data_IF_856249962695
#
_entry.id   IF_856249962695
#
_cell.length_a   1.000
_cell.length_b   1.000
_cell.length_c   1.000
_cell.angle_alpha   90.00
_cell.angle_beta   90.00
_cell.angle_gamma   90.00
#
_symmetry.space_group_name_H-M   'P 1'
#
loop_
_entity.id
_entity.type
_entity.pdbx_description
1 polymer ?
#
# COMPACT_ATOMS: atom_id res chain seq x y z
N UNK A 1 6.75 -10.97 -12.02
CA UNK A 1 7.76 -9.78 -11.18
C UNK A 1 7.12 -8.69 -11.20
N UNK A 2 6.13 -8.02 -9.91
CA UNK A 2 5.63 -7.03 -9.99
C UNK A 2 5.90 -6.16 -8.34
N UNK A 3 5.52 -5.18 -8.65
CA UNK A 3 5.69 -4.13 -7.14
C UNK A 3 4.10 -4.41 -6.43
N UNK A 4 4.20 -5.83 -5.41
CA UNK A 4 3.12 -6.01 -4.33
C UNK A 4 2.56 -4.62 -3.88
N UNK A 5 3.36 -3.99 -3.41
CA UNK A 5 2.75 -2.80 -2.75
C UNK A 5 2.29 -1.79 -3.46
N UNK A 6 2.36 -1.49 -4.17
CA UNK A 6 1.75 -0.78 -5.51
C UNK A 6 0.10 -1.29 -6.21
N UNK A 7 -0.03 -2.93 -6.67
CA UNK A 7 -0.69 -3.48 -7.00
C UNK A 7 -1.86 -3.88 -5.34
N UNK A 8 -1.21 -4.38 -4.00
CA UNK A 8 -1.82 -4.08 -2.97
C UNK A 8 -2.83 -2.18 -2.63
N UNK A 9 -2.07 -1.47 -2.95
CA UNK A 9 -3.02 0.17 -2.96
C UNK A 9 -3.84 0.15 -3.81
N UNK A 10 -3.75 -0.44 -5.26
CA UNK A 10 -5.32 -0.33 -5.91
C UNK A 10 -6.21 -0.92 -5.53
N UNK A 11 -5.98 -2.27 -5.46
CA UNK A 11 -7.32 -2.56 -4.89
C UNK A 11 -7.92 -2.69 -3.68
N UNK A 12 -7.15 -2.16 -2.40
CA UNK A 12 -7.16 -1.73 -1.25
C UNK A 12 -8.49 -0.58 -1.11
N UNK A 13 -7.86 0.51 -2.61
CA UNK A 13 -8.65 1.62 -2.48
C UNK A 13 -10.13 0.94 -3.37
N UNK A 14 -9.95 0.29 -4.29
CA UNK A 14 -11.05 -0.36 -5.32
C UNK A 14 -12.15 -0.51 -4.00
N UNK A 15 -11.59 -1.65 -3.98
CA UNK A 15 -12.42 -2.73 -2.83
C UNK A 15 -13.37 -1.84 -1.97
N UNK A 16 -12.08 -1.26 -0.85
CA UNK A 16 -12.75 -0.16 -0.07
C UNK A 16 -13.65 0.41 -1.09
N UNK A 17 -13.49 0.96 -1.66
CA UNK A 17 -14.75 2.20 -2.20
C UNK A 17 -15.78 1.53 -2.56
N UNK A 18 -15.98 -0.06 -3.14
CA UNK A 18 -17.00 -0.83 -3.34
C UNK A 18 -18.03 -0.96 -2.11
N UNK A 19 -17.10 -1.63 -1.02
CA UNK A 19 -17.69 -1.86 -0.04
C UNK A 19 -18.55 -0.57 0.72
N UNK A 20 -17.82 0.62 0.86
CA UNK A 20 -18.23 1.74 0.99
C UNK A 20 -19.60 2.31 0.62
N UNK A 21 -19.44 1.84 -0.78
CA UNK A 21 -20.86 2.41 -1.61
C UNK A 21 -21.60 1.41 -1.30
N UNK A 22 -21.71 0.28 -0.99
CA UNK A 22 -22.67 -0.63 -1.27
C UNK A 22 -23.11 -0.80 0.27
N UNK A 23 -24.75 -0.37 0.08
CA UNK A 23 -25.81 -0.77 0.97
C UNK A 23 -25.54 -2.19 1.80
N UNK A 24 -26.19 -1.95 3.13
CA UNK A 24 -26.28 -3.44 3.83
C UNK A 24 -27.18 -4.48 2.55
N UNK A 25 -26.79 -5.61 3.24
CA UNK A 25 -27.27 -6.64 1.87
C UNK A 25 -26.94 -6.61 0.37
N UNK A 26 -26.17 -5.81 0.32
CA UNK A 26 -25.95 -5.67 -1.08
C UNK A 26 -24.39 -6.54 -1.27
N UNK A 27 -23.96 -6.89 -3.01
CA UNK A 27 -23.09 -7.91 -2.82
C UNK A 27 -21.47 -6.97 -3.41
N UNK A 28 -20.51 -7.82 -3.35
CA UNK A 28 -19.44 -6.98 -3.62
C UNK A 28 -18.78 -7.76 -4.37
N UNK A 29 -18.29 -8.00 -5.49
CA UNK A 29 -17.64 -9.50 -6.19
C UNK A 29 -16.03 -8.79 -6.66
N UNK A 30 -15.11 -9.66 -6.33
CA UNK A 30 -13.93 -9.16 -7.03
C UNK A 30 -13.73 -10.86 -7.49
N UNK A 31 -13.44 -10.87 -9.12
CA UNK A 31 -12.82 -11.76 -10.24
C UNK A 31 -11.28 -11.63 -10.57
N UNK A 32 -11.14 -12.48 -10.44
CA UNK A 32 -9.22 -12.38 -11.33
C UNK A 32 -9.32 -13.41 -12.38
N UNK A 33 -9.12 -13.00 -13.42
CA UNK A 33 -8.17 -14.04 -14.40
C UNK A 33 -6.49 -13.43 -15.18
N UNK A 34 -6.05 -14.55 -14.86
CA UNK A 34 -4.79 -14.55 -15.50
C UNK A 34 -4.83 -15.36 -16.97
N UNK A 35 -3.67 -14.41 -18.03
CA UNK A 35 -3.23 -14.73 -19.21
C UNK A 35 -2.46 -14.95 -19.74
N UNK A 36 -1.68 -16.03 -19.42
CA UNK A 36 -0.36 -16.13 -19.92
C UNK A 36 0.01 -16.01 -21.52
N UNK A 37 1.03 -14.99 -21.75
CA UNK A 37 1.32 -15.13 -22.87
C UNK A 37 2.96 -15.64 -23.31
N UNK A 38 3.34 -16.71 -23.73
CA UNK A 38 4.22 -17.85 -23.44
C UNK A 38 5.09 -17.55 -24.43
N UNK A 39 5.09 -16.74 -25.63
CA UNK A 39 6.44 -15.82 -26.11
C UNK A 39 6.47 -14.99 -25.99
N UNK A 40 5.88 -14.04 -25.07
CA UNK A 40 5.94 -12.51 -24.94
C UNK A 40 6.86 -12.55 -23.04
N UNK A 41 7.00 -14.22 -22.63
CA UNK A 41 7.60 -14.05 -21.26
C UNK A 41 6.39 -13.22 -20.38
N UNK A 42 5.42 -12.92 -20.19
CA UNK A 42 4.83 -11.60 -19.70
C UNK A 42 3.32 -12.63 -19.30
N UNK A 43 3.20 -12.23 -18.23
CA UNK A 43 1.44 -12.64 -17.93
C UNK A 43 1.03 -11.47 -18.13
N UNK A 44 -0.38 -11.54 -17.89
CA UNK A 44 -1.44 -10.39 -18.08
C UNK A 44 -2.68 -10.87 -16.98
N UNK A 45 -3.08 -9.94 -16.15
CA UNK A 45 -3.87 -10.20 -14.98
C UNK A 45 -5.23 -9.61 -15.27
N UNK A 46 -6.29 -9.72 -15.24
CA UNK A 46 -7.25 -8.92 -15.25
C UNK A 46 -8.09 -8.84 -14.20
N UNK A 47 -8.38 -7.86 -13.18
CA UNK A 47 -9.31 -8.24 -12.21
C UNK A 47 -10.52 -7.29 -12.23
N UNK A 48 -11.89 -7.60 -12.24
CA UNK A 48 -12.96 -7.23 -12.08
C UNK A 48 -13.69 -6.87 -11.04
N UNK A 49 -13.96 -5.78 -10.47
CA UNK A 49 -14.23 -5.41 -9.19
C UNK A 49 -15.76 -5.06 -9.40
N UNK A 50 -17.10 -6.17 -9.23
CA UNK A 50 -18.31 -5.57 -9.52
C UNK A 50 -18.83 -4.99 -7.82
N UNK A 51 -19.80 -4.25 -7.60
CA UNK A 51 -20.79 -3.73 -6.60
C UNK A 51 -21.63 -3.53 -7.04
N UNK A 52 -23.00 -3.83 -6.10
CA UNK A 52 -24.54 -3.75 -6.61
C UNK A 52 -24.74 -2.29 -5.34
N UNK A 53 -23.79 -0.99 -5.78
CA UNK A 53 -23.89 0.19 -4.46
C UNK A 53 -24.84 0.86 -5.27
N UNK A 54 -24.74 2.66 -5.31
CA UNK A 54 -25.36 3.21 -5.47
C UNK A 54 -25.36 3.87 -7.10
N UNK A 55 -23.60 3.17 -7.70
CA UNK A 55 -23.69 3.79 -8.56
C UNK A 55 -23.39 5.08 -8.84
N UNK A 56 -22.99 5.49 -9.92
CA UNK A 56 -22.62 7.30 -10.21
C UNK A 56 -23.23 7.50 -11.32
N UNK A 57 -23.63 9.08 -11.44
CA UNK A 57 -24.03 9.61 -12.62
C UNK A 57 -23.40 9.28 -13.66
N UNK A 58 -24.01 9.41 -15.27
CA UNK A 58 -23.02 9.35 -16.46
C UNK A 58 -22.13 10.97 -16.48
N UNK A 59 -23.24 11.84 -15.69
CA UNK A 59 -22.33 13.40 -15.94
C UNK A 59 -21.21 13.11 -14.91
N UNK A 60 -20.99 12.39 -14.02
CA UNK A 60 -19.69 12.33 -12.90
C UNK A 60 -18.58 11.33 -13.23
N UNK A 61 -19.00 10.05 -14.33
CA UNK A 61 -18.19 9.49 -14.76
C UNK A 61 -16.95 9.40 -15.00
N UNK A 62 -17.26 10.82 -16.16
CA UNK A 62 -15.79 11.28 -16.50
C UNK A 62 -14.59 11.88 -15.96
N UNK A 63 -14.91 12.61 -14.68
CA UNK A 63 -14.41 13.00 -13.74
C UNK A 63 -14.16 12.46 -12.36
N UNK A 64 -14.69 11.28 -12.23
CA UNK A 64 -14.02 10.23 -11.01
C UNK A 64 -12.55 10.18 -11.24
N UNK A 65 -11.52 10.68 -11.74
CA UNK A 65 -9.82 10.74 -11.70
C UNK A 65 -9.67 11.71 -11.29
N UNK A 66 -10.29 12.54 -11.43
CA UNK A 66 -9.88 14.03 -10.81
C UNK A 66 -9.85 14.34 -9.12
N UNK A 67 -8.84 15.08 -9.00
CA UNK A 67 -8.20 15.68 -7.90
C UNK A 67 -9.64 16.06 -6.87
N UNK A 68 -9.81 15.91 -5.73
CA UNK A 68 -11.01 16.40 -4.72
C UNK A 68 -12.38 16.36 -5.31
N UNK A 69 -12.62 15.61 -6.45
CA UNK A 69 -14.15 15.41 -6.90
C UNK A 69 -14.92 14.72 -6.25
N UNK A 70 -15.93 14.75 -6.02
CA UNK A 70 -17.19 14.07 -5.31
C UNK A 70 -18.30 14.28 -6.21
N UNK A 71 -19.02 13.22 -6.19
CA UNK A 71 -20.15 13.14 -7.32
C UNK A 71 -21.46 14.03 -5.65
N UNK A 72 -21.89 15.16 -6.30
CA UNK A 72 -22.74 15.92 -4.85
C UNK A 72 -23.88 15.04 -4.69
N UNK A 73 -24.07 13.98 -4.50
CA UNK A 73 -25.52 13.08 -4.11
C UNK A 73 -25.75 13.90 -2.78
N UNK A 74 -26.96 14.60 -3.02
CA UNK A 74 -27.73 15.20 -1.77
C UNK A 74 -27.29 14.41 -0.27
N UNK A 75 -27.60 14.81 0.63
CA UNK A 75 -28.01 14.83 1.77
C UNK A 75 -27.84 13.58 2.12
N UNK A 76 -27.60 12.32 1.83
CA UNK A 76 -27.73 10.88 2.74
C UNK A 76 -26.54 10.60 3.04
N UNK A 77 -25.51 10.50 2.22
CA UNK A 77 -24.07 9.90 2.53
C UNK A 77 -23.10 10.60 3.24
N UNK A 78 -23.74 10.05 4.74
CA UNK A 78 -22.46 10.00 5.67
C UNK A 78 -20.76 9.72 5.50
N UNK A 79 -20.63 9.60 4.41
CA UNK A 79 -19.73 9.05 3.72
C UNK A 79 -17.80 9.97 3.26
N UNK A 80 -17.75 10.20 4.51
CA UNK A 80 -16.09 10.57 4.51
C UNK A 80 -15.28 10.26 3.59
N UNK A 81 -14.36 10.88 2.74
CA UNK A 81 -13.36 10.60 1.82
C UNK A 81 -12.69 11.73 1.15
N UNK A 82 -11.47 11.42 1.36
CA UNK A 82 -10.58 12.88 0.85
C UNK A 82 -10.63 13.10 -0.78
N UNK A 83 -11.61 12.16 -1.43
CA UNK A 83 -11.33 12.33 -3.11
C UNK A 83 -10.07 12.25 -3.64
N UNK A 84 -9.19 11.82 -3.24
CA UNK A 84 -7.99 11.14 -4.02
C UNK A 84 -7.84 9.68 -4.05
N UNK A 85 -8.42 8.78 -3.76
CA UNK A 85 -8.60 7.25 -3.78
C UNK A 85 -8.42 6.95 -5.50
N UNK A 86 -9.20 7.60 -6.29
CA UNK A 86 -8.99 6.78 -7.66
C UNK A 86 -8.24 7.95 -8.63
N UNK A 87 -8.21 9.34 -8.46
CA UNK A 87 -6.88 9.69 -9.02
C UNK A 87 -5.48 8.80 -8.29
N UNK A 88 -4.93 8.59 -7.45
CA UNK A 88 -3.59 8.02 -6.48
C UNK A 88 -3.99 6.71 -7.63
N UNK A 89 -4.86 5.61 -7.70
CA UNK A 89 -5.38 4.27 -8.58
C UNK A 89 -5.01 4.20 -9.65
N UNK A 90 -5.63 5.55 -10.64
CA UNK A 90 -5.35 5.94 -12.04
C UNK A 90 -4.18 5.85 -11.76
N UNK A 91 -3.17 6.87 -11.31
CA UNK A 91 -1.35 7.34 -11.24
C UNK A 91 -0.97 5.76 -11.22
N UNK A 92 -1.08 4.82 -10.17
CA UNK A 92 -0.53 4.15 -9.95
C UNK A 92 -0.65 2.52 -11.24
N UNK A 93 -1.64 2.64 -11.60
CA UNK A 93 -1.70 1.59 -13.13
C UNK A 93 -1.17 2.20 -14.27
N UNK A 94 -1.28 3.78 -14.37
CA UNK A 94 -0.07 4.40 -15.55
C UNK A 94 0.93 4.03 -15.16
N UNK A 95 1.62 4.41 -14.08
CA UNK A 95 3.24 3.69 -13.59
C UNK A 95 3.59 2.05 -14.21
N UNK A 96 2.67 1.44 -13.75
CA UNK A 96 2.45 -0.03 -13.83
C UNK A 96 2.12 -0.40 -15.42
N UNK A 97 2.62 0.51 -15.80
CA UNK A 97 1.79 0.67 -17.75
C UNK A 97 0.43 -0.33 -17.82
N UNK A 98 -0.73 -0.38 -16.69
CA UNK A 98 -1.68 -0.73 -16.83
C UNK A 98 -2.82 -0.20 -17.51
N UNK A 99 -3.91 -0.61 -17.33
CA UNK A 99 -5.48 0.23 -18.04
C UNK A 99 -6.11 0.12 -16.60
N UNK A 100 -7.45 1.07 -16.72
CA UNK A 100 -8.44 1.10 -15.83
C UNK A 100 -9.82 1.38 -16.51
N UNK A 101 -10.84 0.76 -16.75
CA UNK A 101 -11.66 1.36 -17.11
C UNK A 101 -12.95 0.73 -15.99
N UNK A 102 -14.03 2.00 -16.01
CA UNK A 102 -15.06 2.05 -14.75
C UNK A 102 -16.34 1.94 -15.58
N UNK A 103 -17.49 0.83 -15.20
CA UNK A 103 -18.67 1.62 -15.61
C UNK A 103 -18.97 1.39 -14.58
N UNK A 104 -20.49 2.49 -14.78
CA UNK A 104 -21.20 2.65 -13.62
C UNK A 104 -22.65 3.41 -13.80
N UNK A 105 -23.81 2.75 -12.92
CA UNK A 105 -25.10 3.33 -13.18
C UNK A 105 -25.92 3.55 -11.88
N UNK A 106 -26.67 4.72 -11.78
CA UNK A 106 -27.22 4.80 -10.50
C UNK A 106 -28.60 3.97 -9.88
N UNK A 107 -27.63 3.68 -8.81
CA UNK A 107 -29.18 2.36 -8.28
C UNK A 107 -28.55 0.98 -9.04
N UNK A 108 -28.19 0.88 -10.12
CA UNK A 108 -27.13 -0.58 -9.91
C UNK A 108 -26.19 -1.22 -9.52
N UNK A 109 -25.02 -0.55 -9.22
CA UNK A 109 -24.29 -0.25 -9.13
C UNK A 109 -22.53 0.27 -9.79
N UNK A 110 -21.55 -0.58 -9.33
CA UNK A 110 -20.18 -0.22 -10.22
C UNK A 110 -19.32 -1.22 -10.98
N UNK A 111 -19.06 -1.40 -11.92
CA UNK A 111 -18.29 -2.30 -12.48
C UNK A 111 -16.76 -1.52 -12.74
N UNK A 112 -15.58 -1.97 -11.87
CA UNK A 112 -14.16 -1.67 -12.17
C UNK A 112 -13.65 -3.03 -12.56
N UNK A 113 -12.95 -2.43 -13.82
CA UNK A 113 -12.33 -3.60 -14.70
C UNK A 113 -10.62 -2.91 -14.89
N UNK A 114 -9.75 -3.49 -14.32
CA UNK A 114 -8.12 -3.33 -14.07
C UNK A 114 -7.39 -4.25 -15.38
N UNK A 115 -6.64 -3.98 -16.09
CA UNK A 115 -5.39 -4.77 -16.74
C UNK A 115 -4.32 -4.27 -16.21
N UNK A 116 -3.55 -5.54 -15.55
CA UNK A 116 -2.51 -5.54 -15.08
C UNK A 116 -1.46 -6.35 -16.41
N UNK A 117 -0.20 -6.04 -16.52
CA UNK A 117 0.98 -7.14 -17.39
C UNK A 117 2.24 -6.84 -16.06
N UNK A 118 2.43 -8.45 -16.52
CA UNK A 118 3.65 -8.24 -16.04
C UNK A 118 4.59 -9.37 -16.48
N UNK A 119 6.08 -8.94 -16.44
CA UNK A 119 7.22 -9.93 -17.23
C UNK A 119 7.27 -11.16 -15.93
N UNK A 120 7.33 -12.33 -16.43
CA UNK A 120 7.70 -13.38 -15.39
C UNK A 120 9.14 -13.41 -15.73
N UNK A 121 9.59 -13.54 -14.13
CA UNK A 121 10.35 -14.48 -13.43
C UNK A 121 11.13 -15.29 -13.75
N UNK A 122 12.18 -15.53 -13.93
CA UNK A 122 13.06 -17.06 -14.03
C UNK A 122 13.21 -17.18 -11.80
N UNK A 123 13.90 -18.43 -12.00
CA UNK A 123 14.08 -19.00 -10.83
C UNK A 123 15.33 -17.79 -10.37
N UNK A 124 16.36 -17.94 -11.80
CA UNK A 124 17.44 -16.93 -11.35
C UNK A 124 17.47 -15.61 -11.40
N UNK A 125 16.41 -15.00 -11.49
CA UNK A 125 15.65 -13.79 -11.49
C UNK A 125 15.36 -13.31 -10.35
N UNK A 126 14.80 -14.40 -9.67
CA UNK A 126 14.19 -14.30 -7.95
C UNK A 126 15.56 -14.37 -7.09
N UNK A 127 16.36 -15.24 -7.12
CA UNK A 127 17.07 -15.10 -6.59
C UNK A 127 18.52 -14.25 -6.60
N UNK A 128 18.68 -13.65 -7.34
CA UNK A 128 19.48 -12.51 -7.91
C UNK A 128 18.72 -11.39 -7.42
N UNK A 129 17.36 -11.07 -7.45
CA UNK A 129 16.62 -10.47 -6.74
C UNK A 129 16.26 -9.98 -5.39
N UNK A 130 16.59 -11.46 -4.85
CA UNK A 130 16.72 -11.50 -3.02
C UNK A 130 17.58 -11.07 -2.11
N UNK A 131 18.75 -11.48 -3.32
CA UNK A 131 20.55 -11.34 -2.49
C UNK A 131 20.85 -9.66 -3.12
N UNK A 132 20.81 -9.34 -4.34
CA UNK A 132 20.96 -7.77 -4.18
C UNK A 132 20.17 -7.29 -3.50
N UNK A 133 18.85 -7.38 -3.24
CA UNK A 133 17.86 -6.16 -2.19
C UNK A 133 18.54 -6.01 -1.00
N UNK A 134 18.94 -7.96 -0.48
CA UNK A 134 19.24 -7.97 0.66
C UNK A 134 20.37 -7.13 0.81
N UNK A 135 21.57 -7.56 -0.08
CA UNK A 135 22.49 -7.09 0.95
C UNK A 135 22.83 -5.53 -0.06
N UNK A 136 22.11 -4.67 -0.27
CA UNK A 136 22.08 -3.51 -0.89
C UNK A 136 21.45 -2.70 0.46
N UNK A 137 20.26 -3.07 1.00
CA UNK A 137 19.18 -2.74 1.84
C UNK A 137 20.22 -2.59 2.91
N UNK A 138 20.89 -4.06 3.54
CA UNK A 138 21.48 -4.31 4.20
C UNK A 138 23.34 -3.52 4.64
N UNK A 139 23.58 -3.06 3.48
CA UNK A 139 24.92 -2.57 3.40
C UNK A 139 24.94 -0.33 3.72
N UNK A 140 23.05 -0.30 3.02
CA UNK A 140 22.72 1.11 3.59
C UNK A 140 22.37 1.16 4.68
N UNK A 141 22.02 0.08 5.65
CA UNK A 141 21.85 0.52 7.24
C UNK A 141 22.90 -0.13 8.15
N UNK A 142 24.15 -0.74 7.45
CA UNK A 142 25.30 -0.84 8.35
C UNK A 142 25.88 0.52 9.23
N UNK A 143 25.70 0.33 10.83
CA UNK A 143 26.20 1.39 11.78
C UNK A 143 25.23 2.77 11.97
N UNK A 144 24.16 2.78 11.05
CA UNK A 144 22.88 3.89 11.83
C UNK A 144 22.82 3.44 12.94
N UNK A 145 22.18 4.21 13.88
CA UNK A 145 22.04 4.80 14.86
C UNK A 145 20.37 4.76 15.69
N UNK A 146 19.85 4.17 16.02
CA UNK A 146 18.78 3.36 16.81
C UNK A 146 18.36 3.71 17.99
N UNK A 147 17.66 4.84 19.03
CA UNK A 147 17.05 4.84 19.86
C UNK A 147 16.38 3.70 20.23
N UNK A 148 15.85 2.48 20.79
CA UNK A 148 15.13 1.55 21.35
C UNK A 148 14.11 2.12 22.54
N UNK A 149 13.04 2.64 22.85
CA UNK A 149 12.05 2.81 23.77
C UNK A 149 11.15 1.64 24.21
N UNK A 150 11.57 0.86 24.88
CA UNK A 150 11.21 -0.43 25.14
C UNK A 150 11.29 -0.71 26.86
N UNK A 151 10.34 -0.81 27.71
CA UNK A 151 10.11 -0.84 29.15
C UNK A 151 10.62 -2.45 29.64
N UNK A 152 9.62 -3.19 28.72
CA UNK A 152 10.13 -4.75 28.74
C UNK A 152 11.34 -5.40 28.89
N UNK A 153 11.99 -5.84 29.64
CA UNK A 153 13.73 -6.26 29.44
C UNK A 153 14.15 -7.37 28.36
N UNK A 154 13.15 -8.16 28.52
CA UNK A 154 12.57 -9.12 27.84
C UNK A 154 12.54 -8.84 25.70
N UNK A 155 11.82 -8.41 25.66
CA UNK A 155 11.85 -7.45 24.85
C UNK A 155 12.29 -6.71 24.45
N UNK A 156 13.18 -5.72 24.82
CA UNK A 156 14.66 -5.08 24.84
C UNK A 156 15.64 -6.01 23.95
N UNK A 157 15.55 -6.85 24.94
CA UNK A 157 16.89 -7.88 24.93
C UNK A 157 16.63 -8.83 23.53
N UNK A 158 15.80 -9.19 22.96
CA UNK A 158 15.45 -9.59 21.68
C UNK A 158 15.40 -8.41 20.67
N UNK A 159 15.05 -7.06 20.53
CA UNK A 159 15.10 -6.32 19.83
C UNK A 159 16.31 -5.74 19.35
N UNK A 160 17.42 -5.44 20.48
CA UNK A 160 18.90 -5.11 20.25
C UNK A 160 19.80 -6.22 20.12
N UNK A 161 19.24 -7.40 20.52
CA UNK A 161 20.09 -8.63 19.80
C UNK A 161 19.95 -8.50 18.14
N UNK A 162 18.64 -8.97 17.66
CA UNK A 162 18.39 -8.97 15.97
C UNK A 162 18.42 -7.16 15.48
N UNK A 163 18.80 -6.06 16.52
CA UNK A 163 19.13 -4.89 15.63
C UNK A 163 20.85 -4.76 15.37
N UNK A 164 21.39 -5.36 16.34
CA UNK A 164 22.58 -5.40 16.40
C UNK A 164 23.13 -6.60 15.54
N UNK A 165 22.73 -7.36 15.54
CA UNK A 165 22.93 -8.74 14.58
C UNK A 165 23.00 -7.81 13.29
N UNK A 166 22.48 -7.08 12.68
CA UNK A 166 21.45 -6.30 11.45
C UNK A 166 22.44 -5.82 10.99
N UNK A 167 23.50 -5.09 12.44
CA UNK A 167 24.52 -4.21 12.13
C UNK A 167 24.21 -2.60 12.61
N UNK A 168 23.28 -2.78 12.79
CA UNK A 168 22.74 -1.40 13.79
C UNK A 168 23.60 -1.12 15.25
N UNK A 169 23.55 -0.11 15.34
CA UNK A 169 24.22 0.69 16.61
C UNK A 169 23.25 0.91 17.44
N UNK A 170 22.82 0.59 18.73
CA UNK A 170 21.21 0.79 19.29
C UNK A 170 21.88 1.42 20.62
N UNK A 171 21.17 2.44 20.85
CA UNK A 171 20.99 2.48 22.38
C UNK A 171 19.43 2.59 22.91
N UNK A 172 19.48 2.09 24.22
CA UNK A 172 18.44 1.68 25.29
C UNK A 172 17.61 2.61 25.90
N UNK A 173 16.90 3.12 25.82
CA UNK A 173 15.38 3.57 26.38
C UNK A 173 14.88 2.97 27.59
N UNK A 174 14.47 3.10 28.82
CA UNK A 174 13.46 1.73 29.31
C UNK A 174 12.35 3.03 29.61
N UNK A 175 12.13 3.83 29.02
CA UNK A 175 10.88 4.77 29.17
C UNK A 175 10.30 5.78 28.07
N UNK A 176 9.85 6.33 27.90
CA UNK A 176 9.56 7.95 27.48
C UNK A 176 10.37 9.10 27.75
N UNK A 177 10.18 9.16 29.27
CA UNK A 177 11.01 10.54 29.90
C UNK A 177 12.50 10.07 29.39
N UNK A 178 13.36 8.76 29.66
CA UNK A 178 14.55 8.26 29.71
C UNK A 178 14.90 8.78 28.29
N UNK A 179 14.14 8.20 27.17
CA UNK A 179 14.26 8.84 25.65
C UNK A 179 14.50 10.35 25.19
N UNK A 180 13.58 10.87 25.90
CA UNK A 180 13.88 12.34 25.80
C UNK A 180 15.00 13.03 26.28
N UNK A 181 15.27 12.44 27.68
CA UNK A 181 17.14 12.67 28.46
C UNK A 181 18.03 12.17 27.13
N UNK A 182 17.75 11.17 26.70
CA UNK A 182 19.22 11.08 26.06
C UNK A 182 19.07 11.62 24.51
N UNK A 183 17.58 12.22 24.25
CA UNK A 183 17.59 12.78 22.84
C UNK A 183 18.31 13.94 23.45
N UNK A 184 18.11 14.74 24.36
CA UNK A 184 18.20 16.06 24.66
C UNK A 184 20.02 15.86 24.91
N UNK A 185 20.76 15.08 25.39
CA UNK A 185 21.83 14.93 25.66
C UNK A 185 22.75 14.92 24.61
N UNK A 186 22.29 14.15 23.79
CA UNK A 186 22.98 14.19 21.84
C UNK A 186 22.78 15.18 20.66
N UNK A 187 23.33 15.44 20.13
CA UNK A 187 23.41 16.35 18.69
C UNK A 187 22.20 16.26 17.92
N UNK A 188 21.88 17.15 17.29
CA UNK A 188 20.46 17.04 16.43
C UNK A 188 21.50 15.93 15.69
N UNK A 189 20.38 15.01 14.68
CA UNK A 189 20.71 14.03 13.92
C UNK A 189 21.45 13.15 14.65
N UNK A 190 21.82 12.87 15.73
CA UNK A 190 22.52 11.67 16.37
C UNK A 190 22.25 10.11 15.94
N UNK A 191 20.95 9.91 16.42
CA UNK A 191 20.08 9.02 15.84
C UNK A 191 19.32 9.17 14.58
N UNK A 192 19.55 7.91 13.68
CA UNK A 192 18.97 7.60 12.23
C UNK A 192 17.59 7.69 12.58
N UNK A 193 16.89 6.72 13.71
CA UNK A 193 15.41 6.41 13.83
C UNK A 193 15.59 6.29 15.56
N UNK A 194 13.91 6.39 15.67
CA UNK A 194 13.65 6.15 17.21
C UNK A 194 12.40 5.09 16.76
N UNK A 195 12.83 3.88 17.64
CA UNK A 195 11.76 2.73 17.76
C UNK A 195 11.15 2.63 19.19
N UNK A 196 10.06 2.88 19.40
CA UNK A 196 9.31 3.22 20.42
C UNK A 196 8.24 2.58 20.59
N UNK A 197 8.21 1.30 21.24
CA UNK A 197 6.79 0.68 21.96
C UNK A 197 5.94 1.92 23.04
N UNK A 198 4.72 1.82 22.24
CA UNK A 198 3.54 2.55 23.13
C UNK A 198 2.75 1.61 23.87
#
# INVERSE_FOLDING_TARGET
FCDRTKVREVLLNIVSNSMKYTREGGMVSVDITENYLEKERVTSYTFVIEDTGIGMSEEYLPHIFEEFTRERTSTESKVIGTGLGLPIVKSLIELMHGSIHVESEVGKGTRTTIILSFPIATKEDFEKGKEQKEATFLAGLKGRRILLAEDNDLNAEIALTLLEESGFKVDRATDGMQCISILQEKPEGYYDVILMDI
#
